data_IF_198939686514
#
_entry.id   IF_198939686514
#
_cell.length_a   1.000
_cell.length_b   1.000
_cell.length_c   1.000
_cell.angle_alpha   90.00
_cell.angle_beta   90.00
_cell.angle_gamma   90.00
#
_symmetry.space_group_name_H-M   'P 1'
#
loop_
_entity.id
_entity.type
_entity.pdbx_description
1 polymer ?
#
# COMPACT_ATOMS: atom_id res chain seq x y z
N UNK A 1 14.16 1.55 14.35
CA UNK A 1 14.13 0.89 14.68
C UNK A 1 14.31 -0.07 13.11
N UNK A 2 15.68 -0.69 12.69
CA UNK A 2 15.41 -1.50 11.01
C UNK A 2 14.60 -2.69 11.26
N UNK A 3 13.65 -3.24 10.89
CA UNK A 3 12.29 -3.80 11.20
C UNK A 3 13.42 -5.13 10.32
N UNK A 4 13.72 -5.72 11.05
CA UNK A 4 14.54 -7.11 10.83
C UNK A 4 13.53 -8.35 10.29
N UNK A 5 13.58 -8.61 8.88
CA UNK A 5 12.53 -9.54 8.97
C UNK A 5 12.43 -10.79 9.16
N UNK A 6 11.20 -11.62 9.50
CA UNK A 6 11.19 -12.60 10.51
C UNK A 6 11.26 -14.08 8.97
N UNK A 7 11.93 -14.56 8.94
CA UNK A 7 11.55 -15.83 7.75
C UNK A 7 11.14 -16.55 8.47
N UNK A 8 10.13 -17.45 7.87
CA UNK A 8 9.20 -18.83 8.31
C UNK A 8 8.75 -19.19 6.92
N UNK A 9 9.49 -20.20 6.01
CA UNK A 9 9.45 -20.87 5.23
C UNK A 9 9.91 -20.04 4.00
N UNK A 10 11.36 -19.57 3.92
CA UNK A 10 11.61 -18.48 2.41
C UNK A 10 11.17 -17.39 2.13
N UNK A 11 9.70 -16.70 2.71
CA UNK A 11 9.55 -15.87 2.74
C UNK A 11 9.68 -14.80 3.33
N UNK A 12 10.45 -14.04 3.38
CA UNK A 12 10.87 -12.79 3.62
C UNK A 12 9.60 -11.85 4.00
N UNK A 13 9.14 -11.94 5.38
CA UNK A 13 7.90 -10.72 6.03
C UNK A 13 8.38 -9.22 6.62
N UNK A 14 8.21 -8.46 6.14
CA UNK A 14 8.20 -7.11 6.40
C UNK A 14 7.50 -6.81 7.95
N UNK A 15 7.66 -7.06 8.87
CA UNK A 15 6.82 -7.10 10.14
C UNK A 15 6.67 -5.38 10.64
N UNK A 16 5.40 -4.82 10.10
CA UNK A 16 5.22 -3.62 10.26
C UNK A 16 4.09 -2.63 10.75
N UNK A 17 4.20 -3.58 11.89
CA UNK A 17 2.54 -3.31 13.18
C UNK A 17 2.48 -2.09 14.14
N UNK A 18 3.96 -1.38 13.86
CA UNK A 18 3.60 -0.19 14.76
C UNK A 18 3.66 1.02 14.12
N UNK A 19 2.50 1.85 13.18
CA UNK A 19 2.37 2.70 12.47
C UNK A 19 3.10 3.73 12.64
N UNK A 20 3.42 4.37 14.22
CA UNK A 20 4.26 5.42 14.54
C UNK A 20 5.58 5.03 14.31
N UNK A 21 6.09 4.42 13.73
CA UNK A 21 7.98 3.93 13.58
C UNK A 21 7.79 3.96 12.25
N UNK A 22 8.58 4.70 11.66
CA UNK A 22 9.01 4.52 9.90
C UNK A 22 9.73 3.75 10.00
N UNK A 23 9.56 2.62 9.17
CA UNK A 23 10.06 1.10 8.57
C UNK A 23 11.02 2.04 7.49
N UNK A 24 12.22 1.50 6.97
CA UNK A 24 13.17 1.33 5.84
C UNK A 24 12.98 -0.21 5.47
N UNK A 25 13.13 0.31 3.87
CA UNK A 25 12.81 -0.84 3.40
C UNK A 25 13.96 -0.84 2.00
N UNK A 26 14.72 -1.97 2.25
CA UNK A 26 15.73 -2.24 0.45
C UNK A 26 15.75 -2.49 -0.35
N UNK A 27 15.27 -1.97 -1.41
CA UNK A 27 15.02 -1.71 -2.96
C UNK A 27 15.91 -1.90 -3.85
N UNK A 28 15.66 -2.40 -5.74
CA UNK A 28 16.54 -2.55 -6.29
C UNK A 28 17.56 -1.10 -6.20
N UNK A 29 16.80 -0.40 -5.96
CA UNK A 29 17.29 1.76 -6.11
C UNK A 29 17.91 1.85 -5.19
N UNK A 30 17.92 1.40 -3.86
CA UNK A 30 18.43 1.12 -2.85
C UNK A 30 17.34 1.67 -1.73
N UNK A 31 18.20 1.88 -0.29
CA UNK A 31 16.98 1.95 1.03
C UNK A 31 15.69 3.25 0.72
N UNK A 32 14.74 2.88 0.88
CA UNK A 32 13.37 3.16 1.38
C UNK A 32 13.06 3.88 2.65
N UNK A 33 12.80 4.71 3.31
CA UNK A 33 11.99 5.42 3.94
C UNK A 33 10.23 5.44 3.56
N UNK A 34 9.74 4.27 4.32
CA UNK A 34 8.37 4.15 3.77
C UNK A 34 7.30 5.17 4.60
N UNK A 35 6.29 5.48 3.90
CA UNK A 35 5.37 6.74 4.56
C UNK A 35 4.65 6.73 6.06
N UNK A 36 4.60 7.74 6.28
CA UNK A 36 4.05 7.59 7.75
C UNK A 36 2.95 6.86 7.92
N UNK A 37 2.46 5.93 9.12
CA UNK A 37 1.61 5.33 9.38
C UNK A 37 1.54 4.24 8.82
N UNK A 38 2.59 4.02 7.84
CA UNK A 38 2.47 2.40 7.30
C UNK A 38 2.86 1.22 7.99
N UNK A 39 1.46 0.46 7.70
CA UNK A 39 1.34 -1.44 9.00
C UNK A 39 0.65 -1.30 8.18
N UNK A 40 0.64 -2.92 8.66
CA UNK A 40 0.06 -4.03 7.88
C UNK A 40 -1.62 -4.26 8.95
N UNK A 41 -2.53 -4.04 8.19
CA UNK A 41 -3.93 -3.86 8.89
C UNK A 41 -4.63 -5.58 9.07
N UNK A 42 -3.80 -5.50 8.02
CA UNK A 42 -4.76 -7.52 8.07
C UNK A 42 -2.64 -8.05 7.19
N UNK A 43 -2.38 -9.17 8.45
CA UNK A 43 -1.04 -10.02 7.66
C UNK A 43 -0.78 -10.37 6.41
N UNK A 44 0.10 -9.46 5.94
CA UNK A 44 0.70 -9.90 4.79
C UNK A 44 -0.27 -10.30 3.82
N UNK A 45 -1.34 -8.93 3.97
CA UNK A 45 -2.28 -8.82 2.58
C UNK A 45 -2.82 -7.66 2.76
N UNK A 46 -2.99 -6.97 3.66
CA UNK A 46 -3.65 -5.26 3.89
C UNK A 46 -2.98 -4.56 4.31
N UNK A 47 -1.95 -3.34 3.98
CA UNK A 47 -1.53 -2.17 4.12
C UNK A 47 -3.00 -1.17 4.38
N UNK A 48 -2.56 -0.20 5.59
CA UNK A 48 -2.92 1.24 5.70
C UNK A 48 -1.80 2.28 5.72
N UNK A 49 -1.47 3.02 5.37
CA UNK A 49 -0.32 4.62 5.45
C UNK A 49 -0.82 5.68 4.73
N UNK A 50 0.04 6.42 4.55
CA UNK A 50 -0.39 7.90 4.06
C UNK A 50 0.21 7.81 2.84
N UNK A 51 -0.44 8.64 1.84
CA UNK A 51 0.24 9.13 0.82
C UNK A 51 1.98 8.66 0.03
N UNK A 52 1.59 7.88 -0.77
CA UNK A 52 3.10 8.03 -1.56
C UNK A 52 3.40 9.20 -1.96
N UNK A 53 4.87 9.81 -1.63
CA UNK A 53 5.19 10.86 -2.52
C UNK A 53 6.11 11.02 -3.66
N UNK A 54 6.48 9.72 -4.13
CA UNK A 54 7.20 9.26 -5.10
C UNK A 54 7.14 8.28 -5.65
N UNK A 55 7.47 7.71 -6.86
CA UNK A 55 8.07 6.65 -7.21
C UNK A 55 8.38 5.50 -6.52
N UNK A 56 9.82 5.93 -5.92
CA UNK A 56 10.64 5.20 -4.98
C UNK A 56 9.46 4.71 -3.21
N UNK A 57 8.46 5.42 -3.43
CA UNK A 57 7.25 4.46 -2.48
C UNK A 57 6.77 3.16 -3.66
N UNK A 58 6.16 3.69 -4.56
CA UNK A 58 5.31 2.78 -5.10
C UNK A 58 6.46 1.48 -5.86
N UNK A 59 8.03 2.14 -6.53
CA UNK A 59 8.42 0.59 -5.67
C UNK A 59 8.79 0.12 -4.67
N UNK A 60 9.01 0.24 -3.66
CA UNK A 60 8.91 0.01 -2.34
C UNK A 60 8.20 -0.94 -1.96
N UNK A 61 6.96 -0.39 -2.31
CA UNK A 61 5.56 -1.09 -2.20
C UNK A 61 5.67 -2.17 -2.70
N UNK A 62 6.22 -2.50 -3.94
CA UNK A 62 6.05 -3.57 -4.85
C UNK A 62 7.05 -4.65 -4.72
N UNK A 63 8.22 -4.30 -4.44
CA UNK A 63 9.45 -4.71 -4.39
C UNK A 63 9.32 -5.15 -2.83
N UNK A 64 9.40 -4.73 -1.79
CA UNK A 64 9.93 -4.90 -0.09
C UNK A 64 8.58 -5.49 0.59
N UNK A 65 7.52 -5.36 0.06
CA UNK A 65 6.31 -5.47 0.58
C UNK A 65 5.46 -6.83 -0.64
N UNK A 66 5.79 -6.43 -1.78
CA UNK A 66 4.84 -7.31 -2.79
C UNK A 66 3.54 -6.79 -2.88
N UNK A 67 3.08 -5.40 -2.93
CA UNK A 67 2.12 -4.83 -2.94
C UNK A 67 1.76 -5.30 -4.71
N UNK A 68 0.70 -5.60 -4.93
CA UNK A 68 0.16 -5.44 -6.37
C UNK A 68 -0.94 -4.35 -6.77
N UNK A 69 -1.35 -4.01 -5.56
CA UNK A 69 -2.94 -2.84 -5.77
C UNK A 69 -2.41 -1.72 -4.67
N UNK A 70 -2.42 -0.51 -5.03
CA UNK A 70 -2.67 0.74 -4.55
C UNK A 70 -3.88 1.23 -4.89
N UNK A 71 -4.89 1.29 -3.74
CA UNK A 71 -6.06 2.11 -3.69
C UNK A 71 -5.47 3.42 -3.38
N UNK A 72 -5.82 4.71 -4.25
CA UNK A 72 -6.37 6.10 -3.87
C UNK A 72 -7.00 6.55 -3.43
N UNK A 73 -7.56 7.02 -2.12
CA UNK A 73 -8.70 7.58 -1.47
C UNK A 73 -8.95 8.74 -1.53
N UNK A 74 -7.73 9.96 -1.73
CA UNK A 74 -7.21 11.30 -1.55
C UNK A 74 -7.99 12.15 -2.86
N UNK A 75 -8.78 12.64 -2.68
CA UNK A 75 -9.49 13.44 -3.97
C UNK A 75 -8.26 14.51 -4.89
N UNK A 76 -7.79 15.34 -3.69
CA UNK A 76 -7.40 16.21 -3.74
C UNK A 76 -5.85 16.57 -4.84
N UNK A 77 -5.22 15.76 -4.86
CA UNK A 77 -3.90 14.44 -5.59
C UNK A 77 -3.68 13.22 -5.57
N UNK A 78 -4.08 12.93 -6.57
CA UNK A 78 -4.36 11.57 -7.05
C UNK A 78 -2.74 11.76 -7.54
N UNK A 79 -2.04 10.29 -7.43
CA UNK A 79 -0.77 8.93 -7.70
C UNK A 79 -0.44 9.50 -9.07
N UNK A 80 0.65 9.86 -9.87
CA UNK A 80 1.11 9.95 -11.18
C UNK A 80 0.73 8.61 -11.44
N UNK A 81 0.39 8.59 -12.88
CA UNK A 81 0.02 6.95 -13.49
C UNK A 81 1.36 6.45 -13.84
N UNK A 82 2.53 7.18 -13.90
CA UNK A 82 3.74 6.76 -14.33
C UNK A 82 4.77 6.37 -13.27
N UNK A 83 3.87 6.59 -12.06
CA UNK A 83 4.66 5.75 -11.29
C UNK A 83 4.31 4.07 -10.98
N UNK A 84 3.51 3.50 -11.63
CA UNK A 84 2.81 2.58 -11.88
C UNK A 84 3.31 1.69 -12.87
N UNK A 85 2.98 -0.03 -12.52
CA UNK A 85 3.89 -0.89 -13.47
C UNK A 85 4.65 -1.93 -12.86
N UNK A 86 4.88 -2.61 -13.85
CA UNK A 86 5.91 -3.80 -13.09
C UNK A 86 5.20 -4.60 -12.01
N UNK A 87 3.74 -5.24 -12.52
CA UNK A 87 3.13 -5.94 -11.52
C UNK A 87 2.14 -5.20 -10.32
N UNK A 88 2.11 -4.10 -10.15
CA UNK A 88 1.15 -3.07 -9.42
C UNK A 88 0.95 -2.00 -10.27
N UNK A 89 -0.82 -1.68 -9.63
CA UNK A 89 -1.56 -0.92 -10.09
C UNK A 89 -2.35 0.12 -9.32
N UNK A 90 -2.76 0.58 -9.90
CA UNK A 90 -3.67 1.74 -9.15
C UNK A 90 -5.08 1.66 -8.88
N UNK A 91 -5.94 1.74 -8.24
CA UNK A 91 -7.14 2.16 -8.15
C UNK A 91 -7.39 3.25 -7.54
N UNK A 92 -8.07 4.34 -8.67
CA UNK A 92 -8.75 5.44 -7.79
C UNK A 92 -9.80 5.56 -7.49
N UNK A 93 -10.30 6.01 -5.98
CA UNK A 93 -11.79 5.95 -5.61
C UNK A 93 -11.52 6.76 -5.11
N UNK A 94 -12.11 8.16 -5.70
CA UNK A 94 -11.58 9.58 -4.72
C UNK A 94 -13.16 9.93 -3.49
N UNK A 95 -12.60 10.36 -2.52
CA UNK A 95 -13.50 10.08 -1.57
C UNK A 95 -12.52 12.02 -0.87
N UNK A 96 -13.22 12.76 -0.99
CA UNK A 96 -13.31 13.92 -0.21
C UNK A 96 -12.56 14.10 1.28
N UNK A 97 -11.73 14.77 1.51
CA UNK A 97 -11.47 15.06 3.18
C UNK A 97 -12.13 15.03 4.06
N UNK A 98 -12.02 14.15 5.24
CA UNK A 98 -12.89 14.07 6.36
C UNK A 98 -14.13 13.95 6.20
N UNK A 99 -14.63 12.95 4.80
CA UNK A 99 -16.20 12.62 4.54
C UNK A 99 -16.27 10.92 3.99
N UNK A 100 -17.05 10.29 4.60
CA UNK A 100 -17.00 9.21 4.02
C UNK A 100 -16.99 8.45 2.62
N UNK A 101 -16.77 7.84 1.99
CA UNK A 101 -17.40 7.46 0.43
C UNK A 101 -18.82 8.55 0.30
N UNK A 102 -18.92 8.76 -0.70
CA UNK A 102 -19.69 9.48 -1.95
C UNK A 102 -21.10 9.01 -1.79
N UNK A 103 -20.63 7.58 -1.57
CA UNK A 103 -22.07 6.69 -2.40
C UNK A 103 -21.77 5.55 -1.93
N UNK A 104 -22.75 4.68 -1.25
CA UNK A 104 -22.55 3.07 -1.40
C UNK A 104 -22.25 2.35 -2.35
N UNK A 105 -22.55 2.29 -3.34
CA UNK A 105 -21.60 2.03 -4.88
C UNK A 105 -20.19 2.30 -4.75
N UNK A 106 -19.74 3.08 -4.14
CA UNK A 106 -18.10 3.55 -4.18
C UNK A 106 -17.43 2.66 -3.38
N UNK A 107 -18.24 3.10 -2.14
CA UNK A 107 -18.21 1.62 -1.00
C UNK A 107 -17.82 0.23 -1.52
N UNK A 108 -19.05 -0.15 -1.93
CA UNK A 108 -19.07 -1.67 -2.68
C UNK A 108 -17.67 -1.41 -3.38
N UNK A 109 -17.59 -0.96 -4.41
CA UNK A 109 -16.62 -0.90 -5.74
C UNK A 109 -15.63 -0.60 -4.98
N UNK A 110 -14.81 -0.35 -4.06
CA UNK A 110 -13.40 -0.11 -3.14
C UNK A 110 -13.35 -1.53 -2.57
N UNK A 111 -14.39 -2.66 -1.60
CA UNK A 111 -14.72 -3.05 -1.44
C UNK A 111 -14.56 -4.82 -1.96
N UNK A 112 -14.98 -4.48 -3.50
CA UNK A 112 -15.20 -5.85 -4.37
C UNK A 112 -13.90 -5.38 -4.83
N UNK A 113 -12.76 -4.36 -5.25
CA UNK A 113 -11.22 -4.41 -5.61
C UNK A 113 -10.63 -5.00 -4.66
N UNK A 114 -10.77 -4.53 -3.13
CA UNK A 114 -9.69 -5.54 -2.29
C UNK A 114 -10.11 -6.98 -2.34
N UNK A 115 -11.55 -7.69 -2.29
CA UNK A 115 -11.95 -8.94 -2.28
C UNK A 115 -10.99 -9.44 -3.77
N UNK A 116 -11.56 -8.73 -4.66
CA UNK A 116 -10.74 -9.53 -5.94
C UNK A 116 -9.60 -9.48 -5.90
N UNK A 117 -8.45 -8.62 -4.97
CA UNK A 117 -6.89 -8.72 -5.15
C UNK A 117 -6.11 -9.98 -3.83
N UNK A 118 -7.58 -9.60 -2.59
CA UNK A 118 -7.38 -10.98 -2.18
C UNK A 118 -7.68 -12.35 -2.92
N UNK A 119 -8.42 -12.38 -3.14
CA UNK A 119 -8.65 -13.77 -4.18
C UNK A 119 -7.87 -14.29 -5.48
N UNK A 120 -7.02 -12.80 -5.51
CA UNK A 120 -5.55 -13.37 -6.67
C UNK A 120 -4.57 -13.93 -6.04
N UNK A 121 -4.58 -13.57 -3.98
CA UNK A 121 -3.36 -13.97 -3.62
C UNK A 121 -2.26 -12.38 -3.66
N UNK A 122 -3.00 -11.68 -3.99
CA UNK A 122 -2.07 -9.85 -4.26
C UNK A 122 -2.42 -9.57 -3.05
N UNK A 123 -1.36 -8.20 -2.74
CA UNK A 123 -1.28 -7.28 -1.48
C UNK A 123 -1.86 -6.08 -1.88
N UNK A 124 -2.51 -5.11 -0.90
CA UNK A 124 -2.86 -4.09 -1.24
C UNK A 124 -2.63 -2.95 -0.22
N UNK A 125 -2.21 -1.85 -0.71
CA UNK A 125 -1.94 -0.74 0.22
C UNK A 125 -3.20 0.42 0.13
N UNK A 126 -4.21 0.21 1.18
CA UNK A 126 -4.80 1.72 1.28
C UNK A 126 -4.76 3.25 1.95
N UNK A 127 -4.63 4.04 1.07
CA UNK A 127 -4.26 5.66 1.81
C UNK A 127 -4.87 6.77 1.44
N UNK A 128 -4.84 7.76 1.83
CA UNK A 128 -5.55 8.98 1.92
C UNK A 128 -4.38 9.94 2.72
#
# INVERSE_FOLDING_TARGET
ALSRGMTRGGLRYVVLTNPRERAVVATSAGDVTLMRNTSWLVPNWLLGGSTPKSEGHVRALREALGVTLVLTLTEEEPLPQTWFGGGTRNFFAPVPNTLPPVSMEQAHGIIAELEGEAAAGGRALVHC
#
